data_IF_964345153536
#
_entry.id   IF_964345153536
#
_cell.length_a   1.000
_cell.length_b   1.000
_cell.length_c   1.000
_cell.angle_alpha   90.00
_cell.angle_beta   90.00
_cell.angle_gamma   90.00
#
_symmetry.space_group_name_H-M   'P 1'
#
loop_
_entity.id
_entity.type
_entity.pdbx_description
1 polymer ?
#
# COMPACT_ATOMS: atom_id res chain seq x y z
N UNK A 1 -47.92 -21.71 0.97
CA UNK A 1 -46.55 -21.65 1.41
C UNK A 1 -45.43 -21.83 0.72
N UNK A 2 -44.90 -20.71 0.01
CA UNK A 2 -43.90 -20.80 -1.14
C UNK A 2 -43.01 -20.61 -0.79
N UNK A 3 -42.09 -21.40 -0.86
CA UNK A 3 -40.74 -21.39 -0.72
C UNK A 3 -40.16 -21.01 -1.46
N UNK A 4 -39.38 -19.40 -1.96
CA UNK A 4 -39.07 -18.45 -2.38
C UNK A 4 -37.41 -19.36 -3.14
N UNK A 5 -37.21 -20.40 -3.76
CA UNK A 5 -36.13 -21.20 -3.62
C UNK A 5 -35.29 -19.91 -4.92
N UNK A 6 -34.21 -18.54 -4.12
CA UNK A 6 -33.51 -17.81 -4.85
C UNK A 6 -31.92 -18.89 -5.23
N UNK A 7 -32.71 -19.08 -6.60
CA UNK A 7 -30.94 -19.66 -7.13
C UNK A 7 -30.04 -18.69 -7.47
N UNK A 8 -29.26 -19.25 -7.09
CA UNK A 8 -27.44 -18.45 -7.43
C UNK A 8 -27.23 -17.65 -8.62
N UNK A 9 -28.20 -17.94 -9.82
CA UNK A 9 -27.79 -17.28 -10.68
C UNK A 9 -28.30 -15.19 -10.64
N UNK A 10 -29.15 -15.57 -10.08
CA UNK A 10 -30.13 -14.45 -9.70
C UNK A 10 -28.96 -13.16 -8.93
N UNK A 11 -28.42 -14.02 -8.07
CA UNK A 11 -27.48 -13.65 -7.06
C UNK A 11 -26.20 -13.36 -7.92
N UNK A 12 -25.65 -13.48 -8.70
CA UNK A 12 -24.62 -13.17 -9.45
C UNK A 12 -24.98 -12.07 -10.55
N UNK A 13 -25.73 -11.76 -10.90
CA UNK A 13 -26.15 -10.80 -11.72
C UNK A 13 -26.80 -9.15 -11.33
N UNK A 14 -26.24 -9.62 -10.16
CA UNK A 14 -27.00 -7.76 -8.85
C UNK A 14 -25.51 -8.16 -8.33
N UNK A 15 -24.83 -9.26 -8.07
CA UNK A 15 -23.34 -9.02 -7.59
C UNK A 15 -22.14 -8.08 -8.84
N UNK A 16 -23.16 -8.46 -10.07
CA UNK A 16 -21.64 -7.62 -11.02
C UNK A 16 -22.84 -6.26 -11.43
N UNK A 17 -23.61 -5.74 -11.31
CA UNK A 17 -23.98 -4.23 -11.56
C UNK A 17 -23.87 -3.31 -10.61
N UNK A 18 -24.02 -4.01 -9.05
CA UNK A 18 -23.21 -3.14 -7.95
C UNK A 18 -21.82 -3.25 -7.75
N UNK A 19 -21.07 -3.95 -7.91
CA UNK A 19 -19.74 -4.58 -7.72
C UNK A 19 -18.77 -3.20 -7.19
N UNK A 20 -18.89 -2.03 -8.31
CA UNK A 20 -18.40 -1.02 -7.89
C UNK A 20 -18.96 -0.42 -7.16
N UNK A 21 -19.76 -0.40 -6.09
CA UNK A 21 -20.08 0.37 -5.27
C UNK A 21 -20.51 -0.13 -4.11
N UNK A 22 -19.82 -1.42 -4.00
CA UNK A 22 -19.97 -2.36 -2.50
C UNK A 22 -18.46 -2.88 -2.30
N UNK A 23 -17.28 -2.38 -3.39
CA UNK A 23 -15.99 -2.21 -2.80
C UNK A 23 -15.70 -1.65 -1.97
N UNK A 24 -15.37 -1.61 -0.70
CA UNK A 24 -14.65 -0.21 -0.20
C UNK A 24 -12.93 -0.20 -1.10
N UNK A 25 -12.27 0.70 -1.47
CA UNK A 25 -11.67 0.62 -2.28
C UNK A 25 -10.12 0.19 -1.14
N UNK A 26 -9.43 -0.58 -1.70
CA UNK A 26 -8.36 -1.04 -1.08
C UNK A 26 -7.63 0.30 -0.74
N UNK A 27 -7.15 0.17 0.73
CA UNK A 27 -6.64 1.63 1.58
C UNK A 27 -5.00 0.89 1.77
N UNK A 28 -3.96 1.09 2.00
CA UNK A 28 -2.68 1.30 2.41
C UNK A 28 -2.41 2.35 3.15
N UNK A 29 -1.72 1.95 4.47
CA UNK A 29 -1.00 2.65 5.44
C UNK A 29 0.43 2.61 5.14
N UNK A 30 1.04 3.57 4.31
CA UNK A 30 2.82 3.19 4.24
C UNK A 30 3.38 4.64 4.90
N UNK A 31 4.84 4.21 5.17
CA UNK A 31 5.73 5.12 5.06
C UNK A 31 6.46 5.26 4.23
N UNK A 32 7.09 6.77 3.37
CA UNK A 32 8.14 6.68 2.31
C UNK A 32 9.11 7.89 3.13
N UNK A 33 10.35 7.30 2.98
CA UNK A 33 11.28 8.04 2.47
C UNK A 33 11.90 8.71 0.99
N UNK A 34 12.10 9.40 0.84
CA UNK A 34 12.40 10.35 -0.50
C UNK A 34 13.72 11.29 -0.50
N UNK A 35 14.33 10.68 -1.32
CA UNK A 35 15.85 11.13 -1.49
C UNK A 35 15.67 11.88 -3.46
N UNK A 36 17.07 12.30 -3.74
CA UNK A 36 17.24 13.16 -4.74
C UNK A 36 18.24 12.02 -5.73
N UNK A 37 18.70 11.03 -4.97
CA UNK A 37 19.70 10.29 -5.48
C UNK A 37 19.64 8.65 -5.25
N UNK A 38 19.60 7.97 -6.45
CA UNK A 38 19.60 6.86 -6.16
C UNK A 38 20.44 5.97 -5.40
N UNK A 39 22.00 6.08 -5.39
CA UNK A 39 22.93 5.63 -4.59
C UNK A 39 22.79 6.12 -2.77
N UNK A 40 22.19 7.12 -2.57
CA UNK A 40 21.32 7.37 -1.39
C UNK A 40 20.21 6.43 -1.05
N UNK A 41 19.49 6.27 -2.12
CA UNK A 41 18.03 5.55 -1.40
C UNK A 41 18.54 4.21 -1.21
N UNK A 42 19.97 3.46 -2.12
CA UNK A 42 20.28 1.94 -2.20
C UNK A 42 20.71 1.83 -0.66
N UNK A 43 21.71 3.33 -0.42
CA UNK A 43 22.51 3.23 0.83
C UNK A 43 20.99 2.88 2.17
N UNK A 44 20.59 3.87 2.02
CA UNK A 44 19.12 3.73 3.15
C UNK A 44 18.80 2.40 3.05
N UNK A 45 18.29 2.24 2.11
CA UNK A 45 17.54 0.76 1.98
C UNK A 45 18.13 -0.43 2.19
N UNK A 46 19.77 -0.43 2.48
CA UNK A 46 20.14 -1.48 2.99
C UNK A 46 20.50 -1.37 4.59
N UNK A 47 20.57 0.28 5.22
CA UNK A 47 20.53 0.34 6.55
C UNK A 47 18.77 -0.81 6.98
N UNK A 48 17.75 0.17 6.40
CA UNK A 48 16.78 -0.51 6.93
C UNK A 48 16.85 -2.07 6.76
N UNK A 49 16.94 -2.65 5.71
CA UNK A 49 17.19 -4.06 5.61
C UNK A 49 17.89 -4.97 6.60
N UNK A 50 19.24 -4.47 7.53
CA UNK A 50 20.17 -4.97 7.97
C UNK A 50 19.43 -4.46 9.37
N UNK A 51 18.11 -3.76 9.62
CA UNK A 51 17.94 -3.52 11.05
C UNK A 51 18.94 -2.30 11.82
N UNK A 52 19.61 -1.84 10.91
CA UNK A 52 20.31 -0.36 11.72
C UNK A 52 19.76 0.73 12.75
N UNK A 53 18.79 0.85 11.81
CA UNK A 53 18.15 2.18 12.12
C UNK A 53 16.25 2.26 11.78
N UNK A 54 15.58 2.52 13.06
CA UNK A 54 14.14 2.59 12.68
C UNK A 54 13.60 3.34 11.35
N UNK A 55 13.06 2.98 10.49
CA UNK A 55 12.26 3.34 9.55
C UNK A 55 11.81 5.45 9.88
N UNK A 56 11.11 5.45 10.90
CA UNK A 56 10.69 7.01 11.30
C UNK A 56 11.74 7.66 11.51
N UNK A 57 12.80 6.96 11.79
CA UNK A 57 14.03 8.52 12.82
C UNK A 57 14.94 8.24 11.22
N UNK A 58 14.95 7.37 10.24
CA UNK A 58 16.04 7.92 8.90
C UNK A 58 14.97 8.34 7.99
N UNK A 59 13.25 8.24 8.13
CA UNK A 59 12.65 9.32 7.23
C UNK A 59 12.89 11.13 7.86
N UNK A 60 12.96 11.00 9.18
CA UNK A 60 13.05 12.39 10.02
C UNK A 60 14.63 12.89 9.36
N UNK A 61 15.40 12.13 9.02
CA UNK A 61 16.83 12.54 9.13
C UNK A 61 17.08 12.87 7.62
N UNK A 62 16.77 12.12 6.71
CA UNK A 62 17.12 11.91 4.72
C UNK A 62 16.28 12.15 4.29
N UNK A 63 14.97 12.32 4.89
CA UNK A 63 13.85 12.36 3.84
C UNK A 63 13.81 13.39 3.13
N UNK A 64 13.53 14.19 1.76
CA UNK A 64 13.15 15.60 2.02
C UNK A 64 12.09 15.52 1.46
N UNK A 65 11.00 14.70 1.92
CA UNK A 65 9.79 14.51 1.47
C UNK A 65 8.92 15.82 2.48
N UNK A 66 7.65 15.94 2.24
CA UNK A 66 6.88 16.69 3.17
C UNK A 66 6.33 15.64 4.75
N UNK A 67 5.97 14.61 4.37
CA UNK A 67 6.22 14.03 5.60
C UNK A 67 7.22 13.59 6.85
N UNK A 68 8.12 13.65 5.75
CA UNK A 68 9.86 14.00 6.82
C UNK A 68 9.91 13.78 7.97
N UNK A 69 9.04 15.32 8.85
CA UNK A 69 8.89 15.29 10.19
C UNK A 69 8.14 14.62 11.02
N UNK A 70 7.22 13.60 10.61
CA UNK A 70 6.18 12.41 10.76
C UNK A 70 7.02 11.39 10.94
N UNK A 71 8.13 11.01 10.64
CA UNK A 71 8.63 9.92 10.11
C UNK A 71 8.35 9.15 8.90
N UNK A 72 7.91 9.83 7.71
CA UNK A 72 7.73 9.75 6.44
C UNK A 72 6.54 9.11 6.67
N UNK A 73 5.54 9.32 7.63
CA UNK A 73 4.19 8.58 7.48
C UNK A 73 2.99 9.49 6.65
N UNK A 74 2.11 8.76 5.67
CA UNK A 74 1.44 9.25 4.89
C UNK A 74 0.21 8.91 5.47
N UNK A 75 -0.28 7.93 6.30
CA UNK A 75 -1.39 7.55 6.38
C UNK A 75 -2.20 6.72 5.43
N UNK A 76 -3.35 6.33 5.78
CA UNK A 76 -4.03 5.57 4.85
C UNK A 76 -4.30 6.47 3.47
N UNK A 77 -4.05 5.48 2.25
CA UNK A 77 -4.60 5.73 0.86
C UNK A 77 -4.83 5.08 -0.11
N UNK A 78 -5.62 5.27 -1.09
CA UNK A 78 -6.62 4.44 -1.96
C UNK A 78 -5.25 4.52 -3.41
N UNK A 79 -5.71 3.89 -4.18
CA UNK A 79 -5.07 3.71 -5.68
C UNK A 79 -5.63 5.34 -6.27
N UNK A 80 -5.11 5.98 -7.15
CA UNK A 80 -5.24 7.26 -7.66
C UNK A 80 -5.09 8.44 -6.78
N UNK A 81 -4.10 8.10 -5.39
CA UNK A 81 -4.12 9.43 -4.78
C UNK A 81 -2.66 9.67 -4.45
N UNK A 82 -1.92 8.87 -4.91
CA UNK A 82 -0.34 8.74 -5.73
C UNK A 82 0.15 8.50 -6.77
N UNK A 83 1.37 8.90 -6.99
CA UNK A 83 1.85 8.89 -7.96
C UNK A 83 1.85 6.98 -8.50
N UNK A 84 1.69 6.79 -10.10
CA UNK A 84 1.60 5.62 -10.53
C UNK A 84 2.72 4.18 -9.97
N UNK A 85 4.37 4.66 -10.37
CA UNK A 85 5.11 4.04 -9.86
C UNK A 85 5.02 3.82 -8.07
N UNK A 86 4.96 4.49 -7.30
CA UNK A 86 4.77 4.65 -5.77
C UNK A 86 3.76 3.68 -5.48
N UNK A 87 2.13 3.72 -5.78
CA UNK A 87 1.15 3.25 -5.23
C UNK A 87 1.43 1.87 -5.78
N UNK A 88 1.85 1.54 -7.30
CA UNK A 88 1.95 0.08 -7.54
C UNK A 88 3.06 -0.44 -6.63
N UNK A 89 3.88 -0.25 -6.64
CA UNK A 89 5.35 -0.89 -5.12
C UNK A 89 4.29 -0.76 -3.77
N UNK A 90 3.87 0.48 -3.61
CA UNK A 90 3.00 0.50 -1.78
C UNK A 90 1.97 -0.53 -2.18
N UNK A 91 1.31 -0.79 -2.81
CA UNK A 91 0.22 -1.71 -2.73
C UNK A 91 0.29 -3.31 -3.14
N UNK A 92 1.90 -3.61 -3.64
CA UNK A 92 2.41 -4.72 -4.17
C UNK A 92 2.79 -5.18 -2.66
N UNK A 93 3.25 -4.06 -1.69
CA UNK A 93 3.86 -4.81 -0.32
C UNK A 93 3.15 -5.09 0.50
N UNK A 94 3.48 -7.02 0.85
CA UNK A 94 2.79 -6.84 2.41
C UNK A 94 3.07 -6.11 3.81
N UNK A 95 2.08 -6.18 4.40
CA UNK A 95 2.43 -5.16 6.25
C UNK A 95 3.45 -5.66 6.37
N UNK A 96 4.57 -4.60 7.20
CA UNK A 96 5.85 -4.98 7.54
C UNK A 96 6.92 -4.66 6.77
N UNK A 97 6.24 -5.38 5.22
CA UNK A 97 7.65 -5.38 4.49
C UNK A 97 8.19 -3.44 3.98
N UNK A 98 9.16 -3.94 3.29
CA UNK A 98 9.81 -2.30 2.60
C UNK A 98 9.99 -2.60 1.32
N UNK A 99 9.82 -2.16 0.44
CA UNK A 99 10.07 -1.76 -1.09
C UNK A 99 11.67 -1.86 -1.58
N UNK A 100 12.03 -2.17 -2.69
CA UNK A 100 12.78 -1.62 -3.21
C UNK A 100 12.94 -0.45 -3.61
N UNK A 101 13.90 0.63 -4.21
CA UNK A 101 13.82 1.81 -4.37
C UNK A 101 13.03 1.68 -5.67
N UNK A 102 12.15 2.93 -5.32
CA UNK A 102 10.87 3.32 -6.58
C UNK A 102 11.47 4.64 -7.22
N UNK A 103 11.71 4.54 -8.33
CA UNK A 103 12.08 5.99 -8.77
C UNK A 103 10.56 6.74 -9.42
N UNK A 104 10.37 8.07 -9.37
CA UNK A 104 9.28 8.75 -9.96
C UNK A 104 9.54 10.08 -9.89
N UNK A 105 9.05 11.00 -10.99
CA UNK A 105 9.55 12.53 -11.10
C UNK A 105 9.88 13.48 -9.93
N UNK A 106 10.08 12.77 -8.74
CA UNK A 106 10.10 13.60 -8.17
C UNK A 106 11.39 12.82 -7.07
N UNK A 107 12.03 12.32 -7.84
CA UNK A 107 13.43 11.58 -6.95
C UNK A 107 13.09 10.12 -6.66
N UNK A 108 13.88 9.42 -5.82
CA UNK A 108 13.86 8.04 -5.44
C UNK A 108 13.34 8.03 -4.23
N UNK A 109 12.27 6.80 -3.71
CA UNK A 109 11.30 6.55 -2.94
C UNK A 109 11.62 5.04 -2.44
N UNK A 110 11.65 4.91 -0.88
CA UNK A 110 11.69 3.69 -0.28
C UNK A 110 10.03 3.74 0.62
N UNK A 111 9.88 2.60 0.17
CA UNK A 111 8.44 2.61 1.02
C UNK A 111 8.14 1.52 2.17
N UNK A 112 7.59 1.80 2.86
CA UNK A 112 7.44 0.54 3.89
C UNK A 112 5.90 0.86 4.27
N UNK A 113 5.54 -0.32 3.85
CA UNK A 113 4.19 -1.05 4.23
C UNK A 113 3.89 -1.01 5.97
N UNK A 114 2.76 0.06 6.20
CA UNK A 114 2.74 -0.49 7.72
C UNK A 114 1.54 -1.31 7.84
N UNK A 115 0.17 -0.91 7.14
CA UNK A 115 -1.19 -2.03 7.21
C UNK A 115 -1.96 -1.70 5.48
N UNK A 116 -2.36 -2.85 5.79
CA UNK A 116 -3.51 -2.97 4.37
C UNK A 116 -4.94 -3.28 5.40
N UNK A 117 -5.74 -2.70 4.74
CA UNK A 117 -7.39 -2.34 4.61
C UNK A 117 -7.59 -2.75 3.58
N UNK A 118 -7.53 -4.31 3.34
CA UNK A 118 -8.20 -5.03 2.03
C UNK A 118 -9.92 -5.59 2.34
N UNK A 119 -10.76 -5.91 1.82
CA UNK A 119 -12.01 -6.06 1.33
C UNK A 119 -12.26 -7.04 2.24
N UNK A 120 -12.46 -7.41 3.26
CA UNK A 120 -12.42 -9.08 4.35
C UNK A 120 -12.75 -10.15 3.09
N UNK A 121 -13.65 -9.78 2.47
CA UNK A 121 -13.40 -11.14 1.37
C UNK A 121 -13.05 -11.83 0.45
N UNK A 122 -12.12 -10.91 0.13
CA UNK A 122 -11.06 -11.58 -0.51
C UNK A 122 -10.40 -12.82 0.52
N UNK A 123 -9.76 -13.15 1.29
CA UNK A 123 -9.33 -14.29 2.38
C UNK A 123 -10.41 -15.30 2.14
N UNK A 124 -11.33 -14.92 2.06
CA UNK A 124 -12.17 -16.23 2.13
C UNK A 124 -12.37 -17.63 1.33
N UNK A 125 -11.33 -17.48 0.18
CA UNK A 125 -11.51 -18.15 -0.78
C UNK A 125 -10.12 -18.78 -1.10
N UNK A 126 -9.25 -19.35 0.16
CA UNK A 126 -8.18 -20.16 0.14
C UNK A 126 -7.94 -20.95 1.41
N UNK A 127 -8.81 -21.93 1.43
CA UNK A 127 -9.13 -22.86 2.19
C UNK A 127 -9.18 -24.24 1.09
N UNK A 128 -8.67 -24.70 0.57
CA UNK A 128 -8.64 -26.22 -0.25
C UNK A 128 -8.43 -27.24 1.09
#
# INVERSE_FOLDING_TARGET
>A
RNQVSISDEELLEYYNENKESFLEPVQVHARHILVETEEEANNLLLQLKEGLTDFAELAKEKSIGPSAPSGGDLGFFTRGQMVKEFEDAAFSLEPGEISEVVQSQFGYHIIKCEEKKEDLKRNARRVE
#
